data_IF_113174407500
#
_entry.id   IF_113174407500
#
_cell.length_a   1.000
_cell.length_b   1.000
_cell.length_c   1.000
_cell.angle_alpha   90.00
_cell.angle_beta   90.00
_cell.angle_gamma   90.00
#
_symmetry.space_group_name_H-M   'P 1'
#
loop_
_entity.id
_entity.type
_entity.pdbx_description
1 polymer ?
#
# COMPACT_ATOMS: atom_id res chain seq x y z
N UNK A 1 10.34 -41.81 -26.39
CA UNK A 1 10.16 -41.63 -24.29
C UNK A 1 10.27 -40.67 -23.84
N UNK A 2 11.61 -39.96 -24.67
CA UNK A 2 11.84 -37.94 -23.85
C UNK A 2 10.49 -37.39 -24.52
N UNK A 3 10.24 -37.42 -25.67
CA UNK A 3 9.13 -36.53 -26.32
C UNK A 3 8.10 -36.34 -25.33
N UNK A 4 7.43 -37.30 -24.64
CA UNK A 4 6.18 -37.70 -23.99
C UNK A 4 6.64 -37.22 -22.30
N UNK A 5 7.70 -37.43 -22.03
CA UNK A 5 8.40 -37.08 -20.49
C UNK A 5 8.47 -35.55 -20.72
N UNK A 6 8.78 -34.79 -21.77
CA UNK A 6 8.85 -33.12 -22.07
C UNK A 6 7.25 -32.54 -22.24
N UNK A 7 6.87 -33.12 -22.68
CA UNK A 7 5.29 -32.84 -23.01
C UNK A 7 4.24 -32.40 -21.62
N UNK A 8 4.83 -33.95 -21.08
CA UNK A 8 4.20 -33.97 -19.08
C UNK A 8 4.94 -32.76 -18.52
N UNK A 9 5.95 -32.33 -18.93
CA UNK A 9 6.79 -31.60 -17.78
C UNK A 9 5.83 -30.15 -17.96
N UNK A 10 5.87 -29.76 -19.49
CA UNK A 10 5.40 -28.55 -20.25
C UNK A 10 3.52 -28.38 -19.73
N UNK A 11 3.00 -29.22 -19.91
CA UNK A 11 1.50 -29.36 -19.31
C UNK A 11 1.46 -29.42 -17.97
N UNK A 12 2.34 -30.01 -17.03
CA UNK A 12 2.46 -29.45 -15.56
C UNK A 12 2.77 -28.15 -14.95
N UNK A 13 3.93 -27.66 -16.07
CA UNK A 13 4.54 -26.20 -15.98
C UNK A 13 3.33 -24.96 -16.80
N UNK A 14 2.27 -25.35 -17.46
CA UNK A 14 1.08 -24.64 -17.50
C UNK A 14 0.07 -24.68 -16.68
N UNK A 15 0.12 -25.29 -15.83
CA UNK A 15 -0.95 -26.12 -15.22
C UNK A 15 -0.59 -24.63 -13.57
N UNK A 16 0.57 -24.96 -13.17
CA UNK A 16 1.59 -24.02 -12.08
C UNK A 16 1.19 -22.43 -12.50
N UNK A 17 1.53 -22.23 -13.66
CA UNK A 17 1.22 -21.15 -14.63
C UNK A 17 -0.30 -20.78 -13.90
N UNK A 18 -1.19 -21.13 -14.24
CA UNK A 18 -2.56 -21.24 -14.23
C UNK A 18 -3.42 -20.79 -12.94
N UNK A 19 -2.64 -22.21 -11.90
CA UNK A 19 -3.26 -21.75 -10.57
C UNK A 19 -2.51 -20.59 -9.95
N UNK A 20 -1.35 -20.20 -10.15
CA UNK A 20 -0.52 -18.71 -9.58
C UNK A 20 -1.32 -17.99 -10.95
N UNK A 21 -1.47 -17.84 -11.73
CA UNK A 21 -3.00 -16.49 -12.48
C UNK A 21 -3.90 -16.31 -11.36
N UNK A 22 -4.39 -17.39 -11.04
CA UNK A 22 -5.75 -17.52 -10.33
C UNK A 22 -5.44 -16.95 -9.04
N UNK A 23 -4.65 -17.42 -8.53
CA UNK A 23 -3.88 -16.62 -6.98
C UNK A 23 -4.17 -15.29 -6.85
N UNK A 24 -3.31 -14.71 -7.84
CA UNK A 24 -3.05 -13.52 -8.43
C UNK A 24 -4.34 -12.86 -8.81
N UNK A 25 -5.02 -13.39 -9.65
CA UNK A 25 -6.43 -12.64 -10.00
C UNK A 25 -7.82 -12.47 -8.75
N UNK A 26 -7.23 -13.15 -7.53
CA UNK A 26 -8.47 -13.29 -6.54
C UNK A 26 -7.66 -12.37 -5.48
N UNK A 27 -6.11 -12.17 -5.44
CA UNK A 27 -5.50 -11.10 -4.57
C UNK A 27 -5.87 -10.02 -5.12
N UNK A 28 -6.05 -9.52 -6.12
CA UNK A 28 -6.18 -8.01 -6.81
C UNK A 28 -7.79 -7.84 -6.87
N UNK A 29 -8.58 -8.90 -6.30
CA UNK A 29 -9.86 -8.74 -6.42
C UNK A 29 -10.21 -8.35 -4.82
N UNK A 30 -9.66 -9.01 -3.88
CA UNK A 30 -9.79 -9.15 -2.71
C UNK A 30 -9.46 -7.24 -2.20
N UNK A 31 -8.30 -6.82 -2.81
CA UNK A 31 -7.53 -5.24 -3.19
C UNK A 31 -8.26 -4.31 -3.03
N UNK A 32 -9.96 -4.84 -4.16
CA UNK A 32 -11.13 -4.13 -4.21
C UNK A 32 -11.87 -3.35 -2.94
N UNK A 33 -11.52 -3.88 -1.78
CA UNK A 33 -12.64 -3.74 -0.72
C UNK A 33 -12.11 -2.63 -0.08
N UNK A 34 -12.44 -1.59 0.61
CA UNK A 34 -12.15 -0.64 1.42
C UNK A 34 -11.17 -1.27 2.68
N UNK A 35 -11.99 -1.75 3.70
CA UNK A 35 -11.42 -2.73 4.68
C UNK A 35 -10.45 -3.59 4.62
N UNK A 36 -10.63 -4.17 3.86
CA UNK A 36 -9.07 -5.17 2.90
C UNK A 36 -8.09 -4.85 2.65
N UNK A 37 -8.41 -3.16 2.64
CA UNK A 37 -6.84 -2.36 1.89
C UNK A 37 -6.47 -1.92 2.76
N UNK A 38 -7.33 -1.50 3.79
CA UNK A 38 -6.60 -0.80 5.33
C UNK A 38 -5.78 -1.97 6.25
N UNK A 39 -6.22 -3.05 6.32
CA UNK A 39 -6.07 -3.95 6.73
C UNK A 39 -4.53 -4.83 6.35
N UNK A 40 -4.57 -4.93 5.28
CA UNK A 40 -3.58 -5.45 4.24
C UNK A 40 -2.24 -4.19 4.08
N UNK A 41 -2.69 -3.27 4.02
CA UNK A 41 -1.55 -1.48 4.19
C UNK A 41 -1.21 -1.76 5.42
N UNK A 42 -1.69 -2.41 6.60
CA UNK A 42 -0.85 -2.00 7.77
C UNK A 42 -0.02 -3.51 7.79
N UNK A 43 -0.77 -4.54 7.38
CA UNK A 43 0.06 -5.82 6.90
C UNK A 43 1.28 -5.26 6.16
N UNK A 44 1.35 -4.87 5.49
CA UNK A 44 2.85 -4.97 4.42
C UNK A 44 3.52 -3.60 5.49
N UNK A 45 2.89 -2.76 5.73
CA UNK A 45 3.92 -1.70 6.76
C UNK A 45 4.90 -2.80 7.69
N UNK A 46 3.81 -4.04 8.65
CA UNK A 46 4.44 -4.40 9.83
C UNK A 46 5.71 -5.23 9.07
N UNK A 47 5.35 -6.16 7.88
CA UNK A 47 6.39 -6.80 7.13
C UNK A 47 7.33 -6.19 6.51
N UNK A 48 7.23 -5.23 6.06
CA UNK A 48 8.39 -4.01 6.01
C UNK A 48 9.01 -3.87 6.91
N UNK A 49 8.75 -3.10 7.64
CA UNK A 49 9.65 -3.12 9.55
C UNK A 49 10.16 -4.11 10.01
N UNK A 50 9.12 -5.39 9.65
CA UNK A 50 10.25 -6.56 10.37
C UNK A 50 11.35 -7.02 9.41
N UNK A 51 11.31 -6.38 8.26
CA UNK A 51 12.79 -7.00 7.05
C UNK A 51 13.61 -6.03 7.34
N UNK A 52 13.48 -4.63 7.79
CA UNK A 52 14.31 -3.33 7.75
C UNK A 52 14.82 -3.26 9.08
N UNK A 53 13.68 -3.46 10.29
CA UNK A 53 14.49 -3.22 11.95
C UNK A 53 14.01 -4.25 12.46
N UNK A 54 15.00 -4.57 13.83
CA UNK A 54 15.05 -5.71 14.67
C UNK A 54 13.42 -5.13 15.53
N UNK A 55 12.87 -6.35 15.74
CA UNK A 55 11.70 -6.56 16.57
C UNK A 55 11.42 -5.42 17.61
N UNK A 56 12.35 -4.79 18.38
CA UNK A 56 12.59 -4.38 19.38
C UNK A 56 12.46 -2.70 19.25
N UNK A 57 12.59 -2.41 18.14
CA UNK A 57 12.62 -1.26 17.74
C UNK A 57 11.15 -0.83 16.52
N UNK A 58 10.14 -1.37 16.64
CA UNK A 58 9.13 -0.85 16.45
C UNK A 58 7.89 -1.94 17.16
N UNK A 59 6.43 -1.01 16.64
CA UNK A 59 5.53 -1.45 18.07
C UNK A 59 4.03 -1.09 16.49
N UNK A 60 3.54 -2.31 16.48
CA UNK A 60 2.46 -2.18 15.73
C UNK A 60 1.55 -1.80 16.42
N UNK A 61 0.06 -1.27 16.15
CA UNK A 61 -0.76 -0.82 16.44
C UNK A 61 -0.82 0.13 17.94
N UNK A 62 0.45 0.94 18.03
CA UNK A 62 0.43 1.88 19.17
C UNK A 62 -0.63 3.12 19.66
N UNK A 63 -1.58 2.52 21.11
CA UNK A 63 -2.20 3.70 21.38
C UNK A 63 -1.47 4.98 22.12
N UNK A 64 -2.12 5.66 21.84
CA UNK A 64 -1.77 7.27 22.48
C UNK A 64 -2.36 7.17 23.76
N UNK A 65 -2.13 8.28 24.79
CA UNK A 65 -3.64 8.42 25.83
C UNK A 65 -4.44 9.00 25.52
N UNK A 66 -4.52 9.39 24.23
CA UNK A 66 -6.02 9.94 23.92
C UNK A 66 -6.56 8.59 23.17
N UNK A 67 -6.24 7.38 22.90
CA UNK A 67 -7.27 6.30 22.41
C UNK A 67 -7.00 6.36 21.06
N UNK A 68 -6.14 7.38 20.63
CA UNK A 68 -5.81 7.02 19.31
C UNK A 68 -5.02 5.94 19.11
N UNK A 69 -5.15 5.37 17.72
CA UNK A 69 -3.99 4.28 17.55
C UNK A 69 -3.56 4.76 16.06
N UNK A 70 -1.87 4.29 16.28
CA UNK A 70 -1.15 4.66 15.09
C UNK A 70 -1.26 3.30 14.40
N UNK A 71 -0.74 3.13 12.93
CA UNK A 71 -0.59 2.10 12.45
C UNK A 71 1.12 1.22 12.99
N UNK A 72 1.64 2.43 13.33
CA UNK A 72 2.74 1.63 13.84
C UNK A 72 3.92 2.51 14.55
N UNK A 73 4.33 3.02 15.17
CA UNK A 73 5.90 3.68 16.09
C UNK A 73 6.85 3.08 15.75
N UNK A 74 8.04 3.60 15.37
CA UNK A 74 9.78 3.11 15.20
C UNK A 74 10.07 3.70 16.44
N UNK A 75 10.97 3.06 17.18
CA UNK A 75 11.70 3.40 18.82
C UNK A 75 13.09 4.43 17.97
N UNK A 76 12.97 5.39 18.38
CA UNK A 76 14.55 5.94 17.89
C UNK A 76 15.06 6.22 19.41
N UNK A 77 15.62 5.56 20.13
CA UNK A 77 16.05 5.58 21.71
C UNK A 77 15.19 6.43 22.57
N UNK A 78 14.90 7.30 23.33
CA UNK A 78 13.75 7.52 23.77
C UNK A 78 12.97 7.88 23.28
N UNK A 79 12.93 8.34 21.51
CA UNK A 79 11.40 9.10 21.12
C UNK A 79 10.89 8.13 19.70
N UNK A 80 9.64 8.55 20.09
CA UNK A 80 8.74 7.95 18.92
C UNK A 80 8.67 8.15 17.16
N UNK A 81 8.73 7.77 16.31
CA UNK A 81 8.38 8.19 14.93
C UNK A 81 6.91 7.24 14.72
N UNK A 82 6.47 8.02 14.75
CA UNK A 82 4.41 7.49 14.12
C UNK A 82 4.40 7.26 12.67
N UNK A 83 4.44 6.04 12.41
CA UNK A 83 3.73 5.57 10.90
C UNK A 83 2.36 5.25 10.61
N UNK A 84 1.81 6.06 9.53
CA UNK A 84 0.28 5.57 9.43
C UNK A 84 -0.12 5.41 7.93
N UNK A 85 -0.24 4.44 7.53
CA UNK A 85 -0.60 3.92 6.44
C UNK A 85 -1.98 4.19 5.37
N UNK A 86 -2.33 5.39 5.85
CA UNK A 86 -3.66 5.79 4.91
C UNK A 86 -3.90 6.74 3.78
N UNK A 87 -3.34 5.77 2.59
CA UNK A 87 -3.80 6.27 1.61
C UNK A 87 -5.03 6.33 0.64
N UNK A 88 -5.20 7.97 0.20
CA UNK A 88 -6.66 7.96 -0.46
C UNK A 88 -6.56 7.23 -1.69
N UNK A 89 -6.38 5.81 -1.73
CA UNK A 89 -6.40 5.25 -3.44
C UNK A 89 -7.26 5.15 -4.61
N UNK A 90 -8.56 5.74 -3.96
CA UNK A 90 -9.80 5.88 -5.20
C UNK A 90 -9.65 7.08 -5.97
N UNK A 91 -9.46 7.87 -5.48
CA UNK A 91 -8.96 9.69 -6.26
C UNK A 91 -7.86 9.52 -6.85
N UNK A 92 -6.87 8.88 -6.50
CA UNK A 92 -5.43 8.23 -7.50
C UNK A 92 -6.15 7.31 -8.91
N UNK A 93 -6.73 6.31 -8.20
CA UNK A 93 -7.33 5.55 -9.58
C UNK A 93 -8.07 6.34 -10.52
N UNK A 94 -9.24 7.36 -10.34
CA UNK A 94 -9.64 8.15 -11.11
C UNK A 94 -9.13 9.26 -11.75
N UNK A 95 -8.02 9.70 -11.06
CA UNK A 95 -6.89 10.68 -11.93
C UNK A 95 -6.18 9.82 -12.78
N UNK A 96 -5.49 8.63 -12.48
CA UNK A 96 -5.01 7.67 -13.89
C UNK A 96 -5.67 7.23 -14.68
N UNK A 97 -6.91 7.14 -14.29
CA UNK A 97 -8.15 6.14 -15.52
C UNK A 97 -8.55 7.15 -16.54
N UNK A 98 -8.40 8.34 -16.31
CA UNK A 98 -9.30 9.79 -16.98
C UNK A 98 -8.59 9.59 -18.46
N UNK A 99 -9.33 9.24 -19.02
CA UNK A 99 -9.28 9.76 -20.33
C UNK A 99 -9.17 11.09 -20.61
N UNK A 100 -9.85 11.90 -20.56
CA UNK A 100 -10.41 13.56 -20.97
C UNK A 100 -9.30 14.13 -19.54
N UNK A 101 -8.29 15.22 -20.33
CA UNK A 101 -7.33 16.18 -19.91
C UNK A 101 -8.16 16.87 -18.77
N UNK A 102 -9.32 17.21 -18.84
CA UNK A 102 -10.10 18.43 -17.99
C UNK A 102 -10.38 17.38 -17.03
N UNK A 103 -11.19 16.00 -17.00
CA UNK A 103 -11.61 15.33 -15.93
C UNK A 103 -10.20 14.88 -15.17
N UNK A 104 -8.95 14.85 -15.66
CA UNK A 104 -7.63 14.62 -15.34
C UNK A 104 -7.17 15.52 -13.89
N UNK A 105 -7.23 16.43 -14.49
CA UNK A 105 -6.99 17.54 -13.91
C UNK A 105 -8.22 17.94 -12.45
N UNK A 106 -9.11 17.90 -12.79
CA UNK A 106 -10.40 17.91 -11.94
C UNK A 106 -9.65 16.63 -10.64
N UNK A 107 -9.63 15.56 -11.01
CA UNK A 107 -9.51 14.50 -10.20
C UNK A 107 -8.09 14.51 -9.40
N UNK A 108 -6.72 15.23 -10.30
CA UNK A 108 -5.82 15.13 -9.57
C UNK A 108 -5.99 16.07 -8.35
N UNK A 109 -6.44 17.48 -8.50
CA UNK A 109 -6.98 18.96 -7.40
C UNK A 109 -7.56 17.82 -6.12
N UNK A 110 -8.57 16.93 -6.68
CA UNK A 110 -9.16 16.12 -5.63
C UNK A 110 -8.27 15.39 -4.85
N UNK A 111 -7.21 14.75 -5.39
CA UNK A 111 -6.29 13.67 -5.11
C UNK A 111 -5.68 14.78 -4.00
N UNK A 112 -4.95 15.76 -4.50
CA UNK A 112 -3.91 16.22 -3.70
C UNK A 112 -4.63 16.98 -2.18
N UNK A 113 -5.87 17.07 -2.14
CA UNK A 113 -6.86 17.61 -1.36
C UNK A 113 -6.77 16.68 0.07
N UNK A 114 -7.03 15.76 -0.56
CA UNK A 114 -7.58 14.71 0.31
C UNK A 114 -5.61 13.98 1.20
N UNK A 115 -5.13 14.03 0.09
CA UNK A 115 -3.45 13.63 0.79
C UNK A 115 -3.34 14.74 1.60
N UNK A 116 -3.47 16.18 1.40
CA UNK A 116 -3.20 17.24 2.41
C UNK A 116 -4.09 16.91 3.82
N UNK A 117 -5.48 17.03 3.95
CA UNK A 117 -6.30 16.44 4.61
C UNK A 117 -5.49 14.79 5.47
N UNK A 118 -5.26 14.09 4.75
CA UNK A 118 -4.49 13.30 5.57
C UNK A 118 -3.40 13.14 6.22
N UNK A 119 -2.50 14.12 5.97
CA UNK A 119 -1.37 14.72 6.63
C UNK A 119 -1.32 15.15 7.85
N UNK A 120 -3.00 16.48 7.48
CA UNK A 120 -3.74 17.41 8.61
C UNK A 120 -3.87 16.42 9.37
N UNK A 121 -4.96 15.15 9.22
CA UNK A 121 -5.15 14.27 10.45
C UNK A 121 -3.98 13.67 11.02
N UNK A 122 -3.01 13.70 10.15
CA UNK A 122 -1.70 12.43 11.11
C UNK A 122 -1.05 13.27 11.75
N UNK A 123 -1.04 14.73 11.88
CA UNK A 123 -0.32 15.73 12.56
C UNK A 123 -1.10 15.70 13.38
N UNK A 124 -2.02 16.49 13.82
CA UNK A 124 -2.71 16.46 14.92
C UNK A 124 -2.99 15.52 15.55
N UNK A 125 -3.64 13.89 15.06
CA UNK A 125 -3.46 13.00 15.82
C UNK A 125 -1.86 12.02 16.91
N UNK A 126 -0.95 12.23 16.03
CA UNK A 126 0.00 11.66 16.10
C UNK A 126 1.25 12.20 16.63
N UNK A 127 1.61 13.45 16.01
CA UNK A 127 2.28 14.34 16.52
C UNK A 127 2.35 15.05 17.91
N UNK A 128 2.73 14.43 18.97
CA UNK A 128 2.66 14.33 20.53
C UNK A 128 3.84 14.32 21.33
N UNK A 129 4.34 15.48 21.25
CA UNK A 129 5.57 15.46 21.84
C UNK A 129 5.80 15.54 23.48
N UNK A 130 4.76 15.97 24.06
CA UNK A 130 4.59 15.44 25.42
C UNK A 130 4.15 13.75 25.68
N UNK A 131 3.87 12.77 24.79
CA UNK A 131 3.92 11.63 24.89
C UNK A 131 5.05 11.03 23.88
N UNK A 132 6.44 11.62 23.66
CA UNK A 132 7.86 11.44 23.56
C UNK A 132 7.89 11.00 21.86
N UNK A 133 6.86 11.74 20.89
CA UNK A 133 7.17 11.60 19.88
C UNK A 133 7.95 12.67 18.96
N UNK A 134 8.55 12.68 17.86
CA UNK A 134 9.42 13.77 17.17
C UNK A 134 8.57 14.46 17.10
N UNK A 135 8.60 15.66 16.42
CA UNK A 135 7.91 17.10 15.49
C UNK A 135 7.65 16.57 14.63
N UNK A 136 7.52 15.54 13.57
CA UNK A 136 6.74 14.99 12.66
C UNK A 136 6.64 13.42 12.86
N UNK A 137 5.81 13.14 11.54
CA UNK A 137 4.93 11.56 11.27
C UNK A 137 5.53 10.91 10.04
N UNK A 138 5.57 9.70 10.12
CA UNK A 138 5.84 9.35 8.45
C UNK A 138 4.27 9.31 7.75
N UNK A 139 4.20 9.33 6.59
CA UNK A 139 2.73 8.78 6.07
C UNK A 139 3.22 7.28 4.83
N UNK A 140 2.87 6.12 5.49
CA UNK A 140 3.34 5.16 4.44
C UNK A 140 2.01 4.62 3.36
N UNK A 141 2.82 4.34 1.80
CA UNK A 141 2.00 4.22 1.02
C UNK A 141 1.90 3.13 0.73
N UNK A 142 1.49 2.18 0.48
CA UNK A 142 1.71 0.40 0.14
C UNK A 142 1.71 1.04 -1.81
N UNK A 143 2.71 1.13 -2.66
CA UNK A 143 2.37 1.64 -3.85
C UNK A 143 2.91 0.71 -4.52
N UNK A 144 3.60 -0.35 -4.37
CA UNK A 144 3.64 -1.47 -5.43
C UNK A 144 2.53 -1.62 -5.92
N UNK A 145 1.72 -1.97 -5.90
CA UNK A 145 0.71 -2.39 -6.95
C UNK A 145 0.07 -1.70 -7.70
N UNK A 146 0.28 -0.07 -7.01
CA UNK A 146 -0.44 0.73 -8.01
C UNK A 146 0.52 1.34 -9.02
N UNK A 147 2.07 0.95 -8.57
CA UNK A 147 2.96 1.29 -9.44
C UNK A 147 3.03 -0.11 -10.74
N UNK A 148 2.68 -1.33 -10.54
CA UNK A 148 2.23 -1.68 -11.27
C UNK A 148 1.41 -2.16 -11.92
N UNK A 149 0.22 -1.56 -11.49
CA UNK A 149 -0.78 -1.47 -12.81
C UNK A 149 -0.72 -0.44 -13.79
N UNK A 150 -0.47 0.74 -13.29
CA UNK A 150 -0.38 2.08 -13.43
C UNK A 150 1.00 2.17 -15.00
N UNK A 151 1.93 1.56 -14.78
CA UNK A 151 3.03 0.72 -15.57
C UNK A 151 2.52 0.21 -16.61
N UNK A 152 2.02 -1.41 -16.03
CA UNK A 152 2.22 -2.52 -17.19
C UNK A 152 0.83 -2.13 -18.23
N UNK A 153 -0.03 -0.98 -17.91
CA UNK A 153 -1.42 -0.99 -18.49
C UNK A 153 -0.57 0.00 -19.77
N UNK A 154 0.17 1.36 -19.16
CA UNK A 154 0.86 1.89 -20.27
C UNK A 154 1.33 1.82 -21.34
N UNK A 155 2.12 0.03 -21.54
CA UNK A 155 2.79 -0.33 -22.75
C UNK A 155 1.40 -1.60 -23.26
N UNK A 156 0.71 -2.10 -22.76
CA UNK A 156 -0.46 -2.44 -23.75
C UNK A 156 -1.43 -1.95 -24.50
N UNK A 157 -0.82 -0.07 -24.53
CA UNK A 157 -2.14 0.89 -25.00
C UNK A 157 -1.08 1.54 -26.01
N UNK A 158 0.33 1.51 -26.61
CA UNK A 158 0.82 2.08 -27.26
C UNK A 158 1.16 0.94 -28.29
N UNK A 159 0.95 -0.06 -28.55
CA UNK A 159 0.83 -1.34 -29.95
C UNK A 159 -0.67 -1.54 -30.15
N UNK A 160 -1.27 -0.18 -30.85
CA UNK A 160 -2.18 -0.52 -31.53
C UNK A 160 -2.55 0.87 -32.79
#
# INVERSE_FOLDING_TARGET
MEVQNSLGKLNEANKRIYEVGKDISGLQELLRTPTFRGEMGEFLLGDLLGQILPREHFTLQYQFKSGEVVDAVIHLGSYLVPVDSKFPLENFKKMVESSEEKERRVNRKKFVSDVKRRIDDIAEKYILPDEGTFEFALMYIPAENVYYETIIKDESSSEK
#
